data_IF_931488030548
#
_entry.id   IF_931488030548
#
_cell.length_a   1.000
_cell.length_b   1.000
_cell.length_c   1.000
_cell.angle_alpha   90.00
_cell.angle_beta   90.00
_cell.angle_gamma   90.00
#
_symmetry.space_group_name_H-M   'P 1'
#
loop_
_entity.id
_entity.type
_entity.pdbx_description
1 polymer ?
#
# COMPACT_ATOMS: atom_id res chain seq x y z
N UNK A 1 4.55 -20.45 6.32
CA UNK A 1 3.80 -19.86 7.72
C UNK A 1 3.39 -18.84 7.53
N UNK A 2 2.22 -18.81 8.04
CA UNK A 2 1.12 -17.02 8.22
C UNK A 2 1.54 -16.75 9.15
N UNK A 3 2.09 -15.16 9.45
CA UNK A 3 1.96 -14.40 10.50
C UNK A 3 0.64 -13.37 10.56
N UNK A 4 -0.47 -14.06 11.45
CA UNK A 4 -0.79 -12.78 11.37
C UNK A 4 -0.37 -11.48 12.13
N UNK A 5 -0.85 -10.07 11.53
CA UNK A 5 -0.48 -9.02 12.49
C UNK A 5 0.20 -8.96 13.43
N UNK A 6 1.36 -8.41 13.31
CA UNK A 6 2.13 -7.68 14.00
C UNK A 6 2.34 -6.79 13.77
N UNK A 7 1.58 -5.64 14.91
CA UNK A 7 1.39 -4.50 15.39
C UNK A 7 2.95 -3.75 16.09
N UNK A 8 3.99 -3.85 15.53
CA UNK A 8 5.05 -2.96 16.13
C UNK A 8 5.58 -1.62 16.04
N UNK A 9 4.69 -0.43 15.67
CA UNK A 9 4.17 0.74 16.10
C UNK A 9 3.02 1.35 15.42
N UNK A 10 1.90 1.26 16.21
CA UNK A 10 0.73 2.55 15.44
C UNK A 10 1.03 3.28 14.94
N UNK A 11 2.33 4.18 15.19
CA UNK A 11 2.31 5.17 14.28
C UNK A 11 3.10 5.46 13.14
N UNK A 12 3.71 4.03 12.95
CA UNK A 12 4.54 4.08 11.37
C UNK A 12 3.46 3.62 10.71
N UNK A 13 2.39 3.19 11.35
CA UNK A 13 1.42 1.98 10.49
C UNK A 13 0.46 3.64 9.78
N UNK A 14 -0.13 4.47 10.60
CA UNK A 14 -0.63 5.64 10.24
C UNK A 14 0.16 6.58 9.56
N UNK A 15 1.63 6.81 10.03
CA UNK A 15 2.63 7.45 9.16
C UNK A 15 2.52 6.72 7.29
N UNK A 16 2.12 5.42 7.05
CA UNK A 16 2.54 5.43 5.95
C UNK A 16 1.18 4.46 5.23
N UNK A 17 0.22 4.90 5.86
CA UNK A 17 -1.01 5.13 5.53
C UNK A 17 -1.08 6.81 4.85
N UNK A 18 -0.92 7.93 5.80
CA UNK A 18 -0.99 8.93 5.50
C UNK A 18 -0.01 9.17 4.24
N UNK A 19 1.41 8.59 4.00
CA UNK A 19 2.31 8.95 2.88
C UNK A 19 1.45 7.96 1.96
N UNK A 20 1.15 7.35 1.82
CA UNK A 20 0.65 6.06 0.59
C UNK A 20 -0.95 7.14 0.12
N UNK A 21 -1.72 7.90 0.77
CA UNK A 21 -2.62 8.85 0.39
C UNK A 21 -2.11 10.01 -0.39
N UNK A 22 -1.01 10.18 0.26
CA UNK A 22 -0.17 11.17 -0.23
C UNK A 22 0.23 11.29 -1.97
N UNK A 23 1.33 10.20 -2.00
CA UNK A 23 2.23 9.47 -2.40
C UNK A 23 1.22 8.86 -3.95
N UNK A 24 0.15 8.34 -3.63
CA UNK A 24 -0.55 7.33 -4.81
C UNK A 24 -1.74 8.09 -4.99
N UNK A 25 -2.25 8.69 -6.22
CA UNK A 25 -3.23 9.32 -6.87
C UNK A 25 -4.48 8.12 -6.65
N UNK A 26 -5.79 8.73 -6.52
CA UNK A 26 -6.38 7.42 -6.45
C UNK A 26 -7.19 7.44 -7.69
N UNK A 27 -7.69 8.36 -8.47
CA UNK A 27 -7.81 8.29 -9.91
C UNK A 27 -6.73 7.90 -10.81
N UNK A 28 -5.64 7.90 -10.89
CA UNK A 28 -4.69 6.77 -11.90
C UNK A 28 -4.64 5.67 -11.21
N UNK A 29 -4.45 5.42 -9.86
CA UNK A 29 -4.71 4.03 -9.28
C UNK A 29 -5.54 3.30 -9.57
N UNK A 30 -6.77 3.90 -9.67
CA UNK A 30 -8.46 3.42 -10.04
C UNK A 30 -8.21 3.04 -11.32
N UNK A 31 -7.63 3.80 -12.59
CA UNK A 31 -7.76 3.83 -14.19
C UNK A 31 -6.38 2.46 -14.14
N UNK A 32 -5.80 2.09 -13.75
CA UNK A 32 -4.45 1.30 -13.69
C UNK A 32 -5.43 -0.26 -12.91
N UNK A 33 -6.32 0.12 -12.26
CA UNK A 33 -6.60 -1.24 -11.84
C UNK A 33 -7.75 -1.65 -12.75
N UNK A 34 -8.48 -0.78 -13.35
CA UNK A 34 -9.35 -1.17 -14.76
C UNK A 34 -8.84 -1.75 -15.56
N UNK A 35 -7.31 -1.80 -15.77
CA UNK A 35 -6.86 -2.18 -16.93
C UNK A 35 -6.38 -3.79 -16.54
N UNK A 36 -6.70 -3.97 -15.48
CA UNK A 36 -6.31 -5.83 -14.60
C UNK A 36 -4.97 -5.81 -14.07
N UNK A 37 -4.56 -4.32 -13.99
CA UNK A 37 -2.91 -4.58 -13.18
C UNK A 37 -2.77 -5.41 -11.51
N UNK A 38 -1.91 -6.36 -11.50
CA UNK A 38 -1.53 -6.64 -10.31
C UNK A 38 -1.10 -5.59 -9.12
N UNK A 39 -0.96 -6.13 -7.99
CA UNK A 39 -0.60 -5.09 -7.20
C UNK A 39 1.54 -4.80 -7.66
N UNK A 40 1.55 -5.59 -8.47
CA UNK A 40 3.61 -5.11 -8.59
C UNK A 40 3.52 -4.47 -9.76
N UNK A 41 2.39 -5.01 -10.40
CA UNK A 41 2.50 -3.87 -11.82
C UNK A 41 2.03 -2.56 -11.02
N UNK A 42 0.83 -2.36 -10.20
CA UNK A 42 0.69 -1.24 -10.17
C UNK A 42 1.33 -0.37 -9.22
N UNK A 43 2.81 -0.82 -8.39
CA UNK A 43 3.24 -0.63 -7.53
C UNK A 43 4.80 -0.18 -8.87
N UNK A 44 5.03 -0.51 -9.81
CA UNK A 44 5.81 -0.56 -10.17
C UNK A 44 5.64 0.82 -11.50
N UNK A 45 4.33 1.05 -12.26
CA UNK A 45 3.63 1.71 -12.72
C UNK A 45 3.51 3.14 -12.11
N UNK A 46 3.27 3.22 -10.87
CA UNK A 46 3.29 4.66 -10.11
C UNK A 46 4.79 4.59 -9.07
N UNK A 47 5.35 4.17 -9.40
CA UNK A 47 6.80 4.17 -9.23
C UNK A 47 6.95 3.65 -7.12
N UNK A 48 6.08 3.19 -6.83
CA UNK A 48 6.33 2.99 -5.58
C UNK A 48 6.60 1.85 -5.03
N UNK A 49 6.55 1.76 -3.20
CA UNK A 49 7.13 0.65 -2.84
C UNK A 49 5.81 -0.15 -3.04
N UNK A 50 5.78 -1.77 -3.08
CA UNK A 50 4.71 -2.47 -3.52
C UNK A 50 3.92 -2.56 -1.81
N UNK A 51 4.49 -2.14 -0.48
CA UNK A 51 4.23 -2.40 0.43
C UNK A 51 3.17 -1.14 0.73
N UNK A 52 3.63 -0.27 0.14
CA UNK A 52 2.98 1.27 0.52
C UNK A 52 1.62 1.18 -0.33
N UNK A 53 1.75 0.46 -1.56
CA UNK A 53 0.83 0.21 -2.14
C UNK A 53 -0.35 -0.63 -1.93
N UNK A 54 -0.34 -1.88 -1.05
CA UNK A 54 -0.96 -2.79 -0.42
C UNK A 54 -1.40 -1.98 0.73
N UNK A 55 -1.09 -1.27 1.62
CA UNK A 55 -1.38 -0.36 2.35
C UNK A 55 -2.47 0.44 1.79
N UNK A 56 -2.05 1.23 0.77
CA UNK A 56 -3.00 1.91 0.18
C UNK A 56 -4.52 1.39 -0.20
N UNK A 57 -4.40 0.29 -1.21
CA UNK A 57 -5.55 -0.34 -1.50
C UNK A 57 -6.05 -1.09 0.00
N UNK A 58 -5.58 -1.45 1.25
CA UNK A 58 -6.18 -1.46 2.42
C UNK A 58 -6.87 -0.48 2.85
N UNK A 59 -6.34 0.08 2.97
CA UNK A 59 -6.92 1.51 3.35
C UNK A 59 -9.00 1.85 2.18
N UNK A 60 -8.26 2.36 1.12
CA UNK A 60 -9.48 2.24 0.40
C UNK A 60 -10.66 1.04 0.58
N UNK A 61 -9.80 0.12 1.23
CA UNK A 61 -11.27 -1.34 1.27
C UNK A 61 -11.60 -0.51 2.58
N UNK A 62 -11.07 -0.32 3.78
CA UNK A 62 -11.49 0.37 5.10
C UNK A 62 -12.73 1.53 4.28
N UNK A 63 -12.26 2.37 4.02
CA UNK A 63 -13.00 3.20 2.93
C UNK A 63 -14.95 3.19 2.48
N UNK A 64 -14.51 1.85 2.09
CA UNK A 64 -16.01 0.78 1.68
C UNK A 64 -15.49 0.45 0.30
N UNK A 65 -14.79 -0.01 -0.57
CA UNK A 65 -13.87 0.89 -2.23
C UNK A 65 -14.59 -1.51 -2.61
N UNK A 66 -14.39 -2.43 -1.70
CA UNK A 66 -14.73 -3.55 -1.95
C UNK A 66 -13.55 -4.32 -2.71
N UNK A 67 -12.41 -3.73 -2.63
CA UNK A 67 -10.75 -4.47 -3.32
C UNK A 67 -10.86 -5.97 -3.00
N UNK A 68 -10.58 -6.77 -3.82
CA UNK A 68 -10.28 -7.85 -3.44
C UNK A 68 -8.53 -8.04 -3.40
N UNK A 69 -8.30 -7.83 -2.09
CA UNK A 69 -6.68 -7.98 -1.91
C UNK A 69 -6.42 -9.16 -1.83
N UNK A 70 -5.09 -9.91 -2.19
CA UNK A 70 -4.46 -10.87 -1.51
C UNK A 70 -3.90 -11.26 -0.55
N UNK A 71 -3.24 -9.76 -0.17
CA UNK A 71 -2.43 -9.48 1.12
C UNK A 71 -2.20 -8.29 1.66
N UNK A 72 -1.94 -8.27 3.33
CA UNK A 72 -1.81 -6.91 3.78
C UNK A 72 -0.36 -6.94 4.78
N UNK A 73 0.61 -6.01 3.91
CA UNK A 73 1.95 -5.88 4.65
C UNK A 73 2.00 -5.61 5.62
N UNK A 74 3.09 -6.29 6.23
CA UNK A 74 3.66 -5.75 7.62
C UNK A 74 3.94 -4.20 7.89
N UNK A 75 3.84 -3.81 9.44
CA UNK A 75 3.87 -2.07 9.55
C UNK A 75 4.92 -1.56 9.27
N UNK A 76 6.51 -2.39 9.16
CA UNK A 76 7.62 -2.34 9.72
C UNK A 76 8.50 -1.84 8.70
N UNK A 77 7.88 -2.33 7.30
CA UNK A 77 8.50 -2.84 6.14
C UNK A 77 8.86 -1.42 5.71
N UNK A 78 9.23 0.21 6.14
CA UNK A 78 9.71 0.77 5.43
C UNK A 78 10.90 1.50 6.53
N UNK A 79 11.12 0.70 7.52
CA UNK A 79 12.35 1.02 8.21
C UNK A 79 13.57 0.85 8.20
N UNK A 80 13.55 0.33 6.90
CA UNK A 80 15.00 0.30 5.70
C UNK A 80 15.29 0.84 4.48
N UNK A 81 14.19 1.11 4.06
CA UNK A 81 14.41 2.44 3.05
C UNK A 81 14.95 3.39 3.21
N UNK A 82 16.34 3.78 2.41
CA UNK A 82 17.42 4.62 2.89
C UNK A 82 16.26 6.26 1.99
N UNK A 83 16.66 6.92 2.01
CA UNK A 83 15.84 8.18 1.46
C UNK A 83 17.06 8.32 0.40
N UNK A 84 16.67 7.98 -1.11
CA UNK A 84 17.64 8.81 -2.28
C UNK A 84 17.82 10.16 -2.39
N UNK A 85 18.88 10.40 -1.78
CA UNK A 85 18.79 12.04 -1.97
C UNK A 85 19.49 12.25 -3.70
#
# INVERSE_FOLDING_TARGET
EFVLFDMRTKHEYEANAFASHLIIDDDELIDLMKQDYDVVQLSAAMGTNINLMLIKLNELNRMGWQLNLPYVPHSDFLKNVRPEG
#
